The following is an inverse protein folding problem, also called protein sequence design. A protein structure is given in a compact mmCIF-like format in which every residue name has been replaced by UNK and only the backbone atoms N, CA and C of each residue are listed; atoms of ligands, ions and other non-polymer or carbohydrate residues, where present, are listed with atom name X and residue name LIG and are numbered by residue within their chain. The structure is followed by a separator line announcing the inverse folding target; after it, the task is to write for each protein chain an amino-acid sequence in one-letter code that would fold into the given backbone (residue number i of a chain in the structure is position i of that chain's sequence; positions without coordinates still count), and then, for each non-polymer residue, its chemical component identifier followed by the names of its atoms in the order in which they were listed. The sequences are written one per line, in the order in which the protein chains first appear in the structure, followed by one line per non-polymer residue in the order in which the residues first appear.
data_IF_084360875712
#
_entry.id   IF_084360875712
#
_cell.length_a   1.000
_cell.length_b   1.000
_cell.length_c   1.000
_cell.angle_alpha   90.00
_cell.angle_beta   90.00
_cell.angle_gamma   90.00
#
_symmetry.space_group_name_H-M   'P 1'
#
loop_
_entity.id
_entity.type
_entity.pdbx_description
1 polymer ?
#
# COMPACT_ATOMS: atom_id res chain seq x y z
N UNK A 1 -11.60 8.73 31.71
CA UNK A 1 -12.40 8.72 30.47
C UNK A 1 -13.00 9.78 30.11
N UNK A 2 -12.72 10.20 28.79
CA UNK A 2 -13.42 11.55 28.03
C UNK A 2 -15.21 11.17 28.64
N UNK A 3 -15.88 12.23 29.23
CA UNK A 3 -17.43 12.26 29.01
C UNK A 3 -18.06 11.62 28.08
N UNK A 4 -17.82 12.32 26.85
CA UNK A 4 -18.42 11.82 25.09
C UNK A 4 -18.06 10.24 25.67
N UNK A 5 -16.80 9.57 25.67
CA UNK A 5 -17.03 8.30 25.73
C UNK A 5 -17.14 7.38 26.61
N UNK A 6 -17.56 7.86 27.76
CA UNK A 6 -18.93 7.54 29.00
C UNK A 6 -20.24 7.52 28.82
N UNK A 7 -21.00 9.01 27.65
CA UNK A 7 -21.89 8.45 27.18
C UNK A 7 -22.29 7.63 26.15
N UNK A 8 -21.59 7.91 25.28
CA UNK A 8 -21.16 6.75 24.31
C UNK A 8 -21.26 4.97 24.81
N UNK A 9 -20.79 4.82 25.53
CA UNK A 9 -20.72 3.66 25.94
C UNK A 9 -22.23 3.03 27.37
N UNK A 10 -22.39 4.19 27.74
CA UNK A 10 -23.65 3.90 28.32
C UNK A 10 -25.21 4.00 27.21
N UNK A 11 -25.04 4.62 26.18
CA UNK A 11 -26.02 4.26 24.94
C UNK A 11 -25.85 2.95 24.37
N UNK A 12 -25.08 2.22 24.79
CA UNK A 12 -24.65 0.75 24.12
C UNK A 12 -23.57 0.54 23.10
N UNK A 13 -22.33 1.73 22.75
CA UNK A 13 -21.74 1.19 22.25
C UNK A 13 -20.49 0.58 22.57
N UNK A 14 -19.12 0.22 22.23
CA UNK A 14 -18.19 -0.89 22.51
C UNK A 14 -17.00 -0.04 21.86
N UNK A 15 -15.69 -0.21 22.52
CA UNK A 15 -14.86 0.10 22.41
C UNK A 15 -13.90 -0.24 21.06
N UNK A 16 -14.97 -2.02 20.44
CA UNK A 16 -14.06 -2.40 19.82
C UNK A 16 -12.33 -3.32 19.99
N UNK A 17 -11.57 -2.87 19.25
CA UNK A 17 -10.09 -3.67 19.03
C UNK A 17 -9.63 -2.67 20.20
N UNK A 18 -10.12 -1.33 20.06
CA UNK A 18 -9.15 -0.54 21.56
C UNK A 18 -9.15 -1.07 23.01
N UNK A 19 -10.65 -1.67 23.02
CA UNK A 19 -10.63 -2.45 24.39
C UNK A 19 -9.87 -3.00 24.81
N UNK A 20 -8.92 -3.89 23.60
CA UNK A 20 -8.14 -5.29 24.03
C UNK A 20 -6.71 -5.00 23.48
N UNK A 21 -6.20 -3.25 23.35
CA UNK A 21 -5.31 -2.73 23.42
C UNK A 21 -3.99 -3.12 24.72
N UNK A 22 -2.93 -3.71 24.68
CA UNK A 22 -1.93 -4.35 25.95
C UNK A 22 -1.88 -3.13 26.62
N UNK A 23 -1.62 -3.55 28.11
CA UNK A 23 -1.52 -2.18 28.87
C UNK A 23 0.38 -1.31 28.92
N UNK A 24 0.51 -0.68 28.47
CA UNK A 24 1.54 0.69 28.94
C UNK A 24 3.22 -0.21 28.38
N UNK A 25 3.27 -0.89 27.59
CA UNK A 25 4.43 -1.26 27.49
C UNK A 25 5.84 0.26 27.10
N UNK A 26 6.68 -0.03 27.42
CA UNK A 26 7.79 0.84 26.65
C UNK A 26 7.77 0.83 25.63
N UNK A 27 8.10 2.18 24.60
CA UNK A 27 8.08 2.77 23.64
C UNK A 27 9.11 1.91 22.64
N UNK A 28 8.92 1.58 21.73
CA UNK A 28 10.35 0.22 20.69
C UNK A 28 9.97 1.43 19.62
N UNK A 29 11.08 0.87 18.64
CA UNK A 29 11.34 1.28 17.63
C UNK A 29 10.33 0.66 16.62
N UNK A 30 9.98 1.50 15.77
CA UNK A 30 8.74 0.61 14.74
C UNK A 30 9.15 -0.26 14.03
N UNK A 31 8.06 -1.36 13.46
CA UNK A 31 8.46 -2.68 13.07
C UNK A 31 9.57 -3.10 12.70
N UNK A 32 10.06 -4.09 13.43
CA UNK A 32 11.03 -4.78 13.57
C UNK A 32 11.36 -4.90 12.00
N UNK A 33 12.40 -4.86 10.71
CA UNK A 33 12.18 -5.59 9.66
C UNK A 33 13.42 -6.18 9.08
N UNK A 34 13.28 -7.47 8.34
CA UNK A 34 14.28 -7.94 7.88
C UNK A 34 13.06 -7.73 6.24
N UNK A 35 13.95 -7.18 5.27
CA UNK A 35 13.25 -6.78 4.16
C UNK A 35 12.71 -8.03 3.34
N UNK A 36 13.56 -8.55 3.23
CA UNK A 36 13.78 -9.91 2.30
C UNK A 36 12.88 -11.06 3.54
N UNK A 37 12.71 -11.40 4.38
CA UNK A 37 11.66 -12.36 5.48
C UNK A 37 10.53 -11.39 5.05
N UNK A 38 9.96 -10.31 4.57
CA UNK A 38 8.80 -9.30 4.53
C UNK A 38 8.29 -10.00 3.21
N UNK A 39 9.13 -9.69 2.15
CA UNK A 39 8.93 -10.13 0.91
C UNK A 39 8.61 -11.14 0.43
N UNK A 40 9.41 -11.96 1.39
CA UNK A 40 8.95 -13.62 1.10
C UNK A 40 8.02 -14.02 1.87
N UNK A 41 7.31 -13.49 3.03
CA UNK A 41 5.97 -13.83 3.64
C UNK A 41 4.81 -13.26 2.55
N UNK A 42 5.08 -12.17 2.02
CA UNK A 42 4.11 -11.69 0.42
C UNK A 42 3.79 -12.58 -0.45
N UNK A 43 5.09 -12.99 -0.84
CA UNK A 43 4.82 -14.04 -1.91
C UNK A 43 4.12 -15.19 -1.55
N UNK A 44 4.67 -16.04 -0.24
CA UNK A 44 3.56 -16.73 0.20
C UNK A 44 2.21 -16.65 0.32
N UNK A 45 2.40 -15.57 1.16
CA UNK A 45 0.92 -15.26 1.24
C UNK A 45 -0.43 -15.25 0.07
N UNK A 46 0.51 -14.86 -1.00
CA UNK A 46 -0.42 -14.74 -2.02
C UNK A 46 0.08 -15.73 -2.82
N UNK A 47 1.08 -16.68 -3.44
CA UNK A 47 1.08 -18.05 -3.48
C UNK A 47 -0.26 -18.73 -2.74
N UNK A 48 -0.09 -19.40 -1.66
CA UNK A 48 -1.01 -19.94 -0.83
C UNK A 48 -2.51 -19.29 -1.26
N UNK A 49 -3.24 -17.82 -1.59
CA UNK A 49 -4.09 -17.48 -2.02
C UNK A 49 -4.37 -18.48 -3.42
N UNK A 50 -3.64 -17.77 -4.46
CA UNK A 50 -3.85 -18.14 -5.42
C UNK A 50 -4.19 -19.34 -5.51
N UNK A 51 -3.34 -20.71 -5.27
CA UNK A 51 -3.71 -21.87 -5.24
C UNK A 51 -5.03 -22.44 -4.26
N UNK A 52 -5.48 -21.43 -3.56
CA UNK A 52 -6.62 -22.42 -2.62
C UNK A 52 -7.99 -21.72 -3.50
N UNK A 53 -7.91 -20.76 -3.89
CA UNK A 53 -9.06 -20.46 -4.50
C UNK A 53 -8.86 -20.64 -6.10
N UNK A 54 -7.64 -21.65 -6.29
CA UNK A 54 -7.54 -22.08 -7.83
C UNK A 54 -7.66 -21.10 -9.57
N UNK A 55 -7.04 -20.12 -8.24
CA UNK A 55 -7.18 -18.77 -9.84
C UNK A 55 -5.51 -18.40 -10.08
N UNK A 56 -5.20 -18.14 -11.86
CA UNK A 56 -4.01 -18.26 -12.22
C UNK A 56 -3.87 -16.72 -12.55
N UNK A 57 -4.94 -15.95 -12.83
CA UNK A 57 -4.88 -14.73 -13.41
C UNK A 57 -5.07 -13.75 -12.57
N UNK A 58 -3.73 -12.62 -12.25
CA UNK A 58 -4.23 -11.48 -11.52
C UNK A 58 -4.40 -10.48 -12.04
N UNK A 59 -4.83 -9.62 -11.64
CA UNK A 59 -5.54 -8.01 -12.50
C UNK A 59 -4.52 -6.84 -11.31
N UNK A 60 -3.73 -6.27 -11.74
CA UNK A 60 -3.38 -5.26 -11.20
C UNK A 60 -2.69 -3.72 -11.99
N UNK A 61 -3.47 -2.48 -11.15
CA UNK A 61 -3.52 -1.48 -11.00
C UNK A 61 -1.75 -1.08 -10.77
N UNK A 62 -1.33 -0.49 -12.14
CA UNK A 62 0.42 0.02 -11.48
C UNK A 62 0.46 1.42 -12.12
N UNK A 63 0.70 2.37 -11.02
CA UNK A 63 0.37 3.58 -10.83
C UNK A 63 1.84 3.91 -11.16
N UNK A 64 2.94 3.63 -11.25
CA UNK A 64 4.40 3.62 -10.84
C UNK A 64 4.67 4.38 -9.57
N UNK A 65 3.91 4.14 -8.85
CA UNK A 65 4.10 4.83 -7.36
C UNK A 65 4.51 3.25 -6.74
N UNK A 66 5.07 3.74 -5.45
CA UNK A 66 5.56 2.73 -4.12
C UNK A 66 5.02 1.43 -3.89
N UNK A 67 3.40 1.41 -3.76
CA UNK A 67 2.47 0.33 -3.15
C UNK A 67 2.17 -0.54 -4.54
N UNK A 68 2.08 -0.17 -5.73
CA UNK A 68 1.70 -0.87 -7.10
C UNK A 68 3.11 -1.77 -6.97
N UNK A 69 4.40 -1.03 -6.97
CA UNK A 69 5.79 -1.50 -7.66
C UNK A 69 5.80 -2.62 -6.94
N UNK A 70 5.55 -2.52 -5.52
CA UNK A 70 5.68 -3.56 -4.58
C UNK A 70 5.00 -5.02 -4.76
N UNK A 71 3.16 -4.62 -5.43
CA UNK A 71 2.58 -5.49 -5.61
C UNK A 71 2.71 -6.35 -7.49
N UNK A 72 3.42 -6.00 -7.44
CA UNK A 72 3.75 -6.48 -8.68
C UNK A 72 4.97 -7.05 -8.89
N UNK A 73 6.03 -6.26 -8.07
CA UNK A 73 7.30 -7.52 -7.52
C UNK A 73 6.53 -9.03 -6.72
N UNK A 74 5.80 -8.94 -5.89
CA UNK A 74 5.65 -10.02 -5.27
C UNK A 74 4.41 -10.88 -5.85
N UNK A 75 3.76 -10.38 -7.16
CA UNK A 75 3.28 -11.23 -8.50
C UNK A 75 4.07 -11.77 -8.88
N UNK A 76 5.03 -11.40 -9.61
CA UNK A 76 5.70 -12.08 -9.75
C UNK A 76 6.55 -12.98 -9.25
N UNK A 77 6.80 -12.78 -7.88
CA UNK A 77 7.49 -13.62 -7.10
C UNK A 77 6.37 -14.56 -6.88
N UNK A 78 5.32 -14.70 -6.60
CA UNK A 78 4.47 -15.84 -6.27
C UNK A 78 4.19 -16.54 -7.53
N UNK A 79 3.85 -16.16 -8.98
CA UNK A 79 3.90 -16.75 -10.27
C UNK A 79 4.64 -17.61 -10.29
N UNK A 80 6.05 -17.09 -9.83
CA UNK A 80 7.13 -17.49 -10.59
C UNK A 80 7.55 -19.13 -9.07
N UNK A 81 6.98 -18.98 -7.74
CA UNK A 81 6.58 -19.83 -7.07
C UNK A 81 5.65 -21.10 -7.38
N UNK A 82 4.59 -20.62 -8.11
CA UNK A 82 3.41 -21.40 -8.18
C UNK A 82 4.09 -22.07 -9.78
N UNK A 83 5.16 -21.76 -10.24
CA UNK A 83 5.68 -22.10 -11.94
C UNK A 83 4.00 -21.83 -13.09
N UNK A 84 3.66 -20.66 -12.43
CA UNK A 84 2.46 -20.27 -13.16
C UNK A 84 3.08 -18.93 -14.57
N UNK A 85 2.53 -19.01 -15.33
CA UNK A 85 3.06 -18.41 -16.52
C UNK A 85 3.02 -16.88 -16.29
N UNK A 86 3.93 -15.90 -16.41
CA UNK A 86 3.67 -14.33 -16.22
C UNK A 86 2.83 -13.28 -16.77
N UNK A 87 2.58 -14.20 -18.34
CA UNK A 87 1.17 -14.33 -19.09
C UNK A 87 -0.25 -13.61 -18.40
N UNK A 88 -0.22 -14.32 -16.98
CA UNK A 88 -1.70 -14.26 -16.16
C UNK A 88 -1.48 -13.18 -15.24
N UNK A 89 -0.35 -12.24 -15.63
CA UNK A 89 -0.32 -11.13 -14.43
C UNK A 89 -0.62 -9.92 -15.64
N UNK A 90 -2.15 -9.67 -15.45
CA UNK A 90 -2.50 -8.28 -16.34
C UNK A 90 -2.63 -6.86 -15.71
N UNK A 91 -1.04 -6.21 -16.06
CA UNK A 91 -0.96 -5.29 -15.92
C UNK A 91 -1.72 -4.14 -16.70
N UNK A 92 -1.96 -2.75 -15.84
CA UNK A 92 -2.89 -1.85 -16.01
C UNK A 92 -2.33 -0.44 -15.54
N UNK A 93 -2.07 0.58 -16.39
CA UNK A 93 -1.61 2.15 -16.18
C UNK A 93 -2.98 2.69 -16.11
N UNK A 94 -3.44 3.57 -15.88
CA UNK A 94 -4.75 4.21 -15.84
C UNK A 94 -4.44 5.44 -15.89
N UNK A 95 -3.58 6.49 -16.97
CA UNK A 95 -3.60 7.88 -16.71
C UNK A 95 -4.72 8.97 -16.53
N UNK A 96 -5.27 9.78 -15.51
CA UNK A 96 -6.06 10.94 -15.33
C UNK A 96 -5.14 11.88 -15.55
N UNK A 97 -5.91 12.79 -14.83
CA UNK A 97 -5.56 14.22 -14.76
C UNK A 97 -4.62 14.99 -14.23
N UNK A 98 -4.33 13.77 -12.96
CA UNK A 98 -3.19 14.41 -12.33
C UNK A 98 -2.01 13.55 -12.49
N UNK A 99 -1.80 12.84 -13.31
CA UNK A 99 -0.58 11.09 -13.80
C UNK A 99 0.39 12.35 -14.29
N UNK A 100 1.75 11.98 -13.77
CA UNK A 100 2.97 12.50 -14.47
C UNK A 100 3.64 11.49 -15.22
N UNK A 101 4.66 12.33 -16.40
CA UNK A 101 5.18 11.56 -17.28
C UNK A 101 6.29 10.18 -16.97
N UNK A 102 6.57 10.81 -15.69
CA UNK A 102 8.09 10.42 -14.75
C UNK A 102 7.22 8.84 -14.29
N UNK A 103 6.15 8.87 -14.07
CA UNK A 103 5.61 7.84 -12.80
C UNK A 103 4.93 6.68 -14.14
N UNK A 104 4.18 7.04 -15.09
CA UNK A 104 4.23 6.15 -16.50
C UNK A 104 5.33 5.35 -16.94
N UNK A 105 6.34 6.50 -16.85
CA UNK A 105 7.71 5.73 -17.27
C UNK A 105 8.19 4.72 -16.51
N UNK A 106 8.49 4.66 -15.14
CA UNK A 106 8.26 4.32 -14.25
C UNK A 106 8.08 3.27 -14.08
N UNK A 107 6.85 3.09 -14.33
CA UNK A 107 5.52 1.88 -14.33
C UNK A 107 6.06 0.93 -15.98
N UNK A 108 6.34 1.44 -17.18
CA UNK A 108 6.33 0.95 -18.33
C UNK A 108 8.10 0.42 -18.09
N UNK A 109 9.15 0.96 -17.09
CA UNK A 109 10.75 0.16 -17.46
C UNK A 109 10.49 -0.70 -16.40
N UNK A 110 9.75 -0.68 -15.26
CA UNK A 110 9.43 -2.15 -14.03
C UNK A 110 8.64 -3.04 -14.93
N UNK A 111 7.80 -2.63 -15.58
CA UNK A 111 6.83 -3.96 -16.19
C UNK A 111 7.94 -4.61 -17.36
N UNK A 112 8.61 -3.86 -18.44
CA UNK A 112 9.30 -4.39 -19.04
C UNK A 112 10.31 -5.19 -18.75
N UNK A 113 11.38 -4.62 -17.49
CA UNK A 113 12.10 -5.46 -16.65
C UNK A 113 12.01 -6.50 -16.09
N UNK A 114 10.35 -6.97 -15.25
CA UNK A 114 9.78 -8.24 -14.90
C UNK A 114 9.70 -8.90 -15.99
N UNK A 115 9.43 -8.78 -17.13
CA UNK A 115 8.64 -9.37 -18.42
C UNK A 115 7.18 -9.52 -18.05
N UNK A 116 6.77 -8.24 -17.84
CA UNK A 116 5.04 -8.44 -17.16
C UNK A 116 4.53 -7.16 -18.39
N UNK A 117 3.45 -7.87 -19.23
CA UNK A 117 3.27 -7.28 -20.70
C UNK A 117 1.75 -5.99 -19.37
N UNK A 118 2.34 -4.84 -20.12
CA UNK A 118 1.23 -3.49 -19.41
C UNK A 118 0.28 -2.77 -20.38
N UNK A 119 -0.90 -2.90 -20.43
CA UNK A 119 -1.69 -2.04 -21.27
C UNK A 119 -2.08 -0.97 -20.53
N UNK A 120 -2.18 0.37 -21.30
CA UNK A 120 -3.06 1.45 -21.06
C UNK A 120 -3.96 1.95 -21.21
N UNK A 121 -5.22 2.15 -20.30
CA UNK A 121 -6.12 2.46 -20.44
C UNK A 121 -6.44 4.16 -20.03
N UNK A 122 -6.57 4.81 -20.74
CA UNK A 122 -7.16 6.16 -20.18
C UNK A 122 -8.39 6.78 -19.82
N UNK A 123 -8.51 6.93 -18.57
CA UNK A 123 -9.68 6.72 -17.64
C UNK A 123 -10.58 8.37 -17.88
N UNK A 124 -9.58 9.49 -18.62
CA UNK A 124 -9.69 10.88 -18.88
C UNK A 124 -11.76 11.02 -19.48
N UNK A 125 -11.54 10.33 -20.64
CA UNK A 125 -12.90 10.20 -21.59
C UNK A 125 -13.97 10.07 -20.55
N UNK A 126 -14.09 8.83 -19.66
CA UNK A 126 -15.00 8.51 -18.80
C UNK A 126 -15.06 9.55 -17.61
N UNK A 127 -14.14 9.47 -17.17
CA UNK A 127 -14.44 10.94 -15.87
C UNK A 127 -14.86 11.87 -16.19
N UNK A 128 -14.25 12.59 -17.02
CA UNK A 128 -15.24 13.94 -17.85
C UNK A 128 -16.87 13.69 -18.10
N UNK A 129 -16.98 12.76 -18.67
CA UNK A 129 -18.72 12.45 -18.87
C UNK A 129 -19.35 11.99 -17.71
N UNK A 130 -18.38 11.05 -16.58
CA UNK A 130 -19.22 10.88 -15.23
C UNK A 130 -19.34 12.46 -14.54
N UNK A 131 -18.11 13.28 -14.47
CA UNK A 131 -18.50 14.69 -13.64
C UNK A 131 -19.43 15.45 -14.46
N UNK A 132 -19.82 15.02 -15.61
CA UNK A 132 -20.84 16.28 -16.51
C UNK A 132 -22.31 15.49 -15.88
N UNK A 133 -22.21 13.97 -16.10
CA UNK A 133 -23.71 13.66 -15.29
C UNK A 133 -24.18 13.91 -14.43
N UNK A 134 -22.97 14.22 -12.93
CA UNK A 134 -23.37 14.11 -12.07
C UNK A 134 -23.78 15.99 -11.48
N UNK A 135 -23.69 16.35 -12.54
CA UNK A 135 -23.34 18.36 -12.66
C UNK A 135 -22.58 18.79 -11.93
N UNK A 136 -21.11 18.03 -11.96
CA UNK A 136 -19.87 18.68 -11.42
C UNK A 136 -19.22 19.32 -12.94
N UNK A 137 -18.41 20.70 -12.21
CA UNK A 137 -18.16 21.55 -13.71
C UNK A 137 -16.73 21.00 -14.10
N UNK A 138 -15.93 19.97 -13.73
CA UNK A 138 -15.05 19.31 -14.54
C UNK A 138 -13.86 19.97 -14.31
N UNK A 139 -13.80 21.03 -13.55
CA UNK A 139 -12.37 21.79 -13.50
C UNK A 139 -12.32 21.96 -11.48
N UNK A 140 -13.13 22.41 -10.43
CA UNK A 140 -12.77 22.16 -9.36
C UNK A 140 -12.15 20.86 -8.61
N UNK A 141 -11.09 21.30 -8.15
CA UNK A 141 -10.16 19.93 -7.59
C UNK A 141 -10.60 19.48 -5.82
N UNK A 142 -11.96 19.04 -6.02
CA UNK A 142 -12.83 18.74 -4.62
C UNK A 142 -12.83 16.90 -4.77
N UNK A 143 -13.07 16.60 -3.80
CA UNK A 143 -13.56 15.45 -3.26
C UNK A 143 -13.92 14.38 -4.14
N UNK A 144 -15.06 14.79 -5.17
CA UNK A 144 -15.86 14.32 -6.28
C UNK A 144 -15.11 14.49 -7.67
N UNK A 145 -14.15 15.65 -7.98
CA UNK A 145 -13.20 14.95 -8.71
C UNK A 145 -11.93 14.37 -8.38
N UNK A 146 -11.03 14.41 -7.30
CA UNK A 146 -10.53 13.13 -6.62
C UNK A 146 -10.84 11.92 -6.71
N UNK A 147 -12.32 11.58 -6.10
CA UNK A 147 -12.57 10.77 -6.12
C UNK A 147 -13.11 9.21 -6.89
N UNK A 148 -14.02 10.48 -8.11
CA UNK A 148 -14.50 9.71 -9.60
C UNK A 148 -13.00 8.89 -10.48
N UNK A 149 -11.80 9.64 -10.25
CA UNK A 149 -11.26 9.30 -10.80
C UNK A 149 -10.67 7.27 -10.25
N UNK A 150 -10.10 7.83 -9.14
CA UNK A 150 -9.98 6.82 -8.22
C UNK A 150 -11.32 5.36 -8.51
N UNK A 151 -11.97 5.78 -8.42
CA UNK A 151 -13.33 5.01 -8.71
C UNK A 151 -13.42 4.74 -9.97
N UNK A 152 -13.19 4.95 -10.71
CA UNK A 152 -12.83 4.58 -12.26
C UNK A 152 -12.08 3.92 -12.69
N UNK A 153 -10.84 3.81 -11.95
CA UNK A 153 -9.50 2.53 -12.22
C UNK A 153 -10.24 1.57 -11.84
N UNK A 154 -11.09 1.58 -10.18
CA UNK A 154 -11.04 0.14 -9.59
C UNK A 154 -12.25 -0.36 -10.99
N UNK A 155 -13.20 0.28 -10.78
CA UNK A 155 -14.15 -0.38 -11.46
C UNK A 155 -13.69 -1.46 -13.22
N UNK A 156 -12.93 -0.28 -14.01
CA UNK A 156 -12.07 -1.30 -14.52
C UNK A 156 -11.45 -2.38 -14.35
N UNK A 157 -10.91 -2.11 -13.19
CA UNK A 157 -9.65 -3.10 -12.91
C UNK A 157 -11.05 -4.66 -12.24
N UNK A 158 -11.79 -4.25 -12.04
CA UNK A 158 -12.56 -4.73 -11.41
C UNK A 158 -13.42 -6.00 -12.62
N UNK A 159 -13.78 -4.88 -13.69
CA UNK A 159 -14.40 -5.69 -14.80
C UNK A 159 -13.52 -6.60 -15.41
N UNK A 160 -12.13 -5.88 -15.37
CA UNK A 160 -11.08 -7.21 -16.37
C UNK A 160 -11.01 -7.86 -15.63
N UNK A 161 -10.77 -8.34 -14.30
CA UNK A 161 -10.47 -9.21 -13.37
C UNK A 161 -11.52 -10.19 -14.14
N UNK A 162 -12.77 -9.85 -14.21
CA UNK A 162 -13.47 -11.05 -14.03
C UNK A 162 -13.72 -11.47 -15.66
N UNK A 163 -13.44 -10.57 -16.53
CA UNK A 163 -13.38 -10.66 -17.99
C UNK A 163 -12.34 -11.55 -18.18
N UNK A 164 -11.16 -12.29 -17.23
CA UNK A 164 -9.98 -12.58 -17.04
C UNK A 164 -9.91 -14.32 -16.56
N UNK A 165 -11.42 -13.96 -15.91
CA UNK A 165 -11.55 -14.83 -14.96
C UNK A 165 -10.19 -15.47 -13.20
N UNK A 166 -10.17 -13.70 -13.34
CA UNK A 166 -8.76 -13.61 -12.32
C UNK A 166 -9.24 -13.33 -11.08
N UNK A 167 -8.33 -12.60 -10.20
CA UNK A 167 -8.13 -11.92 -8.65
C UNK A 167 -8.16 -10.15 -9.29
N UNK A 168 -8.64 -8.68 -8.33
CA UNK A 168 -8.20 -7.97 -8.38
C UNK A 168 -6.98 -7.80 -7.00
N UNK A 169 -5.48 -7.33 -7.57
CA UNK A 169 -4.84 -7.56 -6.50
C UNK A 169 -4.93 -6.05 -5.52
N UNK A 170 -4.89 -5.65 -4.57
CA UNK A 170 -5.15 -4.36 -3.51
C UNK A 170 -3.85 -4.11 -3.45
N UNK A 171 -3.50 -2.73 -3.36
CA UNK A 171 -2.09 -1.65 -3.35
C UNK A 171 -1.77 -1.09 -2.13
N UNK A 172 -3.14 -0.62 -1.47
CA UNK A 172 -3.10 -0.13 -0.22
C UNK A 172 -2.34 -0.40 0.69
N UNK A 173 -1.42 -0.12 1.69
CA UNK A 173 -0.69 -0.65 2.90
C UNK A 173 -1.01 -0.49 4.21
N UNK A 174 -0.86 -1.29 4.93
CA UNK A 174 -0.82 -0.71 6.27
C UNK A 174 -1.30 0.59 6.99
N UNK A 175 -0.33 1.63 6.62
CA UNK A 175 -0.52 3.03 7.43
C UNK A 175 -1.59 3.53 6.50
N UNK A 176 -1.55 3.52 5.18
CA UNK A 176 -3.25 3.89 4.56
C UNK A 176 -4.68 3.06 5.11
N UNK A 177 -4.39 2.21 5.19
CA UNK A 177 -5.27 1.54 5.77
C UNK A 177 -5.83 1.83 7.29
N UNK A 178 -4.81 2.15 8.25
CA UNK A 178 -4.64 2.54 9.36
C UNK A 178 -5.55 3.89 9.78
N UNK A 179 -4.81 4.73 8.74
CA UNK A 179 -5.42 6.49 8.26
C UNK A 179 -6.75 6.45 7.54
N UNK A 180 -6.99 5.89 7.22
CA UNK A 180 -8.58 5.31 5.90
C UNK A 180 -8.01 6.45 4.62
N UNK A 181 -6.65 6.72 4.46
CA UNK A 181 -5.81 7.32 3.20
C UNK A 181 -6.16 6.72 2.16
N UNK A 182 -7.56 6.66 1.69
CA UNK A 182 -7.95 6.07 0.50
C UNK A 182 -9.17 6.64 0.20
N UNK A 183 -9.61 6.44 -1.19
CA UNK A 183 -11.14 6.72 -1.92
C UNK A 183 -11.82 5.70 -1.43
N UNK A 184 -12.71 5.67 -0.68
CA UNK A 184 -13.77 4.86 -0.27
C UNK A 184 -14.47 4.13 -1.86
N UNK A 185 -14.87 2.92 -1.94
CA UNK A 185 -14.81 2.32 -2.78
C UNK A 185 -14.11 2.86 -4.38
N UNK A 186 -13.21 2.55 -4.10
CA UNK A 186 -11.84 3.57 -5.08
C UNK A 186 -10.77 2.45 -4.90
N UNK A 187 -9.35 3.18 -4.81
CA UNK A 187 -8.37 2.61 -4.78
C UNK A 187 -8.27 1.65 -3.20
N UNK A 188 -9.03 2.03 -2.01
CA UNK A 188 -9.18 0.88 -1.15
C UNK A 188 -10.06 -0.55 -1.07
N UNK A 189 -10.95 -0.39 -2.83
CA UNK A 189 -11.61 -2.22 -2.96
C UNK A 189 -10.22 -2.76 -3.97
N UNK A 190 -10.63 -3.71 -3.87
CA UNK A 190 -9.94 -5.11 -3.77
C UNK A 190 -10.64 -6.38 -3.69
N UNK A 191 -9.49 -7.69 -4.25
CA UNK A 191 -10.06 -8.70 -4.43
C UNK A 191 -9.16 -9.64 -3.17
N UNK A 192 -7.87 -9.00 -3.32
CA UNK A 192 -6.83 -9.63 -2.07
C UNK A 192 -5.83 -8.34 -1.83
N UNK A 193 -5.89 -8.18 -0.60
CA UNK A 193 -4.61 -6.86 -0.17
C UNK A 193 -3.22 -7.45 0.01
N UNK A 194 -2.47 -7.12 -1.02
CA UNK A 194 -0.50 -7.76 -0.72
C UNK A 194 -0.17 -6.94 0.12
N UNK A 195 -0.50 -5.65 0.16
CA UNK A 195 0.17 -4.92 1.19
C UNK A 195 0.07 -4.52 2.23
N UNK A 196 -1.83 -4.91 2.70
CA UNK A 196 -2.26 -4.65 3.75
C UNK A 196 -1.27 -5.21 5.51
N UNK A 197 -1.24 -5.91 5.24
CA UNK A 197 -0.26 -5.90 6.59
C UNK A 197 1.30 -5.08 6.42
N UNK A 198 1.30 -4.59 5.35
CA UNK A 198 2.90 -3.61 5.84
C UNK A 198 3.33 -2.50 5.74
N UNK A 199 3.52 -1.70 6.37
CA UNK A 199 3.30 -0.47 6.95
C UNK A 199 4.56 0.74 5.58
N UNK A 200 3.80 1.74 5.27
CA UNK A 200 4.56 2.23 3.97
C UNK A 200 6.43 2.36 4.40
N UNK A 201 6.68 2.70 5.44
CA UNK A 201 8.02 2.79 5.47
C UNK A 201 8.77 1.08 5.48
N UNK A 202 7.97 0.24 5.67
CA UNK A 202 8.59 -0.97 5.49
C UNK A 202 8.44 -1.90 3.57
N UNK A 203 7.57 -0.93 3.18
CA UNK A 203 7.00 -1.02 1.77
C UNK A 203 8.38 -0.08 0.62
N UNK A 204 9.01 0.89 1.29
CA UNK A 204 10.10 1.59 1.09
C UNK A 204 11.47 0.75 1.06
N UNK A 205 11.25 -0.08 2.06
CA UNK A 205 12.51 -0.82 2.69
C UNK A 205 13.00 -1.83 1.53
N UNK A 206 11.93 -2.49 1.36
CA UNK A 206 11.49 -3.66 0.58
C UNK A 206 11.96 -3.60 -0.74
N UNK A 207 11.08 -2.54 -1.40
CA UNK A 207 11.22 -2.31 -2.71
C UNK A 207 12.83 -1.51 -3.11
N UNK A 208 14.16 -0.99 -1.71
CA UNK A 208 14.78 -0.73 -1.67
C UNK A 208 15.90 -1.81 -1.94
N UNK A 209 15.81 -2.76 -0.92
CA UNK A 209 16.55 -4.07 -1.23
C UNK A 209 16.31 -4.70 -1.93
N UNK A 210 14.80 -4.70 -2.62
CA UNK A 210 14.89 -5.58 -3.87
C UNK A 210 15.40 -5.22 -5.02
N UNK A 211 15.52 -3.90 -5.06
CA UNK A 211 16.71 -3.47 -6.46
C UNK A 211 17.59 -3.26 -6.27
N UNK A 212 18.58 -3.21 -5.03
CA UNK A 212 19.83 -3.34 -4.53
C UNK A 212 19.97 -4.86 -5.00
N UNK A 213 19.78 -5.93 -4.50
CA UNK A 213 19.99 -7.71 -4.92
C UNK A 213 19.72 -7.78 -6.02
N UNK A 214 19.23 -7.09 -6.82
CA UNK A 214 18.81 -7.49 -8.04
C UNK A 214 19.57 -6.77 -9.39
N UNK A 215 20.31 -5.46 -8.69
CA UNK A 215 21.60 -4.61 -9.00
C UNK A 215 22.48 -5.26 -9.12
N UNK A 216 23.08 -6.15 -7.86
CA UNK A 216 24.16 -6.77 -7.65
C UNK A 216 24.25 -8.07 -7.90
N UNK A 217 23.31 -8.97 -8.72
CA UNK A 217 22.96 -9.88 -9.18
C UNK A 217 23.91 -9.63 -10.68
N UNK A 218 24.00 -8.60 -11.23
CA UNK A 218 24.84 -8.80 -12.82
C UNK A 218 26.16 -8.61 -12.84
N UNK A 219 27.25 -8.59 -11.52
CA UNK A 219 28.40 -8.40 -10.77
C UNK A 219 28.76 -9.28 -9.82
N UNK A 220 28.06 -9.94 -9.70
CA UNK A 220 28.59 -11.18 -7.74
C UNK A 220 28.77 -12.74 -8.61
N UNK A 221 30.39 -13.23 -8.64
CA UNK A 221 30.22 -14.88 -8.55
C UNK A 221 29.64 -15.39 -7.77
N UNK A 222 28.68 -15.81 -7.97
CA UNK A 222 28.15 -16.66 -6.96
C UNK A 222 28.42 -18.33 -7.91
N UNK A 223 29.56 -18.76 -6.57
CA UNK A 223 29.94 -20.47 -7.04
C UNK A 223 29.04 -21.68 -7.13
N UNK A 224 28.48 -21.89 -8.73
CA UNK A 224 27.37 -22.63 -8.99
C UNK A 224 28.52 -23.77 -9.57
N UNK A 225 28.49 -24.97 -9.21
CA UNK A 225 29.22 -25.73 -9.94
C UNK A 225 28.52 -26.58 -11.14
N UNK A 226 29.45 -27.25 -12.03
CA UNK A 226 29.19 -26.92 -13.32
C UNK A 226 28.29 -27.78 -13.71
N UNK A 227 27.49 -27.60 -14.82
CA UNK A 227 26.86 -28.25 -15.95
C UNK A 227 26.41 -26.60 -17.11
N UNK A 228 27.57 -26.91 -17.75
CA UNK A 228 27.47 -26.26 -19.33
C UNK A 228 26.75 -26.64 -20.20
N UNK A 229 25.38 -26.03 -20.07
CA UNK A 229 24.39 -26.13 -21.15
C UNK A 229 24.08 -24.96 -21.72
N UNK A 230 24.24 -25.45 -23.01
CA UNK A 230 23.78 -24.07 -24.27
C UNK A 230 22.43 -23.01 -23.90
N UNK A 231 22.91 -22.20 -23.03
CA UNK A 231 21.74 -21.27 -22.73
C UNK A 231 22.30 -19.55 -22.88
N UNK A 232 23.39 -19.20 -23.78
CA UNK A 232 23.75 -18.30 -23.32
C UNK A 232 23.49 -16.94 -23.53
N UNK A 233 22.24 -17.19 -24.61
CA UNK A 233 21.44 -15.59 -24.68
C UNK A 233 20.59 -15.50 -24.20
N UNK A 234 19.87 -16.27 -22.75
CA UNK A 234 18.36 -15.88 -22.15
C UNK A 234 18.90 -15.43 -20.93
N UNK A 235 20.23 -15.85 -20.41
CA UNK A 235 21.43 -15.08 -19.37
C UNK A 235 21.46 -13.71 -19.33
N UNK A 236 21.75 -13.56 -20.24
CA UNK A 236 22.28 -11.64 -20.55
C UNK A 236 20.78 -10.90 -20.76
N UNK A 237 19.87 -11.55 -21.71
CA UNK A 237 18.31 -10.41 -21.50
C UNK A 237 17.94 -10.52 -20.15
N UNK A 238 17.66 -11.93 -19.27
CA UNK A 238 17.03 -12.03 -17.73
C UNK A 238 17.89 -10.99 -17.08
N UNK A 239 18.86 -10.78 -16.98
CA UNK A 239 19.98 -9.82 -16.26
C UNK A 239 20.08 -8.32 -16.65
N UNK A 240 19.94 -8.25 -17.92
CA UNK A 240 19.42 -6.74 -18.64
C UNK A 240 18.41 -6.14 -18.10
N UNK A 241 17.17 -6.86 -18.06
CA UNK A 241 15.93 -6.77 -17.70
C UNK A 241 15.75 -6.41 -15.92
N UNK A 242 16.14 -7.65 -15.32
CA UNK A 242 16.55 -6.93 -13.72
C UNK A 242 17.09 -5.77 -13.23
N UNK A 243 18.34 -5.44 -13.75
CA UNK A 243 18.98 -4.18 -13.94
C UNK A 243 18.09 -3.04 -14.30
N UNK A 244 17.21 -3.17 -14.94
CA UNK A 244 16.42 -1.97 -16.09
C UNK A 244 14.88 -1.86 -14.49
N UNK A 245 14.16 -2.86 -14.21
CA UNK A 245 13.42 -2.88 -13.36
C UNK A 245 14.24 -2.36 -12.03
N UNK A 246 15.19 -2.92 -11.47
CA UNK A 246 15.95 -1.96 -10.37
C UNK A 246 16.26 -0.48 -10.27
N UNK A 247 16.58 -0.01 -11.45
CA UNK A 247 17.19 1.37 -11.90
C UNK A 247 15.58 2.22 -11.58
N UNK A 248 14.24 1.80 -12.19
CA UNK A 248 12.90 2.16 -12.45
C UNK A 248 12.55 2.26 -10.65
N UNK A 249 12.98 0.68 -9.94
CA UNK A 249 12.02 0.78 -8.44
C UNK A 249 13.20 1.95 -7.64
N UNK A 250 14.26 2.13 -7.88
CA UNK A 250 15.35 3.11 -7.51
C UNK A 250 14.84 4.45 -7.19
N UNK A 251 14.46 4.46 -8.79
CA UNK A 251 13.77 6.26 -8.56
C UNK A 251 12.25 6.26 -8.84
N UNK A 252 11.58 4.77 -8.38
CA UNK A 252 10.81 5.64 -7.65
C UNK A 252 10.40 5.55 -6.12
N UNK A 253 11.21 4.66 -5.41
CA UNK A 253 11.67 4.64 -3.83
C UNK A 253 11.92 6.07 -3.60
N UNK A 254 12.95 7.00 -4.36
CA UNK A 254 13.33 8.72 -4.19
C UNK A 254 12.24 9.53 -4.27
N UNK A 255 10.62 8.90 -4.58
CA UNK A 255 9.96 9.34 -5.20
C UNK A 255 9.10 10.07 -4.14
N UNK A 256 8.37 11.40 -3.91
CA UNK A 256 7.44 11.69 -2.33
C UNK A 256 6.16 11.11 -3.25
N UNK A 257 5.66 10.39 -2.27
CA UNK A 257 3.99 9.52 -2.49
C UNK A 257 3.27 10.51 -2.45
N UNK A 258 2.61 10.25 -3.15
CA UNK A 258 1.44 11.10 -3.99
C UNK A 258 0.30 10.39 -4.70
N UNK A 259 -1.33 10.87 -4.45
CA UNK A 259 -1.90 9.61 -5.14
C UNK A 259 -2.21 9.74 -6.64
N UNK A 260 -1.69 11.10 -7.35
CA UNK A 260 -1.74 11.73 -8.38
C UNK A 260 -3.22 12.15 -9.02
N UNK A 261 -4.03 12.30 -7.94
CA UNK A 261 -5.08 12.71 -8.43
C UNK A 261 -5.83 14.23 -8.88
N UNK A 262 -4.72 15.12 -8.31
CA UNK A 262 -4.49 16.59 -8.62
C UNK A 262 -2.67 16.51 -9.32
N UNK A 263 -2.51 17.51 -9.75
CA UNK A 263 -1.08 17.76 -10.21
C UNK A 263 -0.45 18.21 -9.20
N UNK A 264 0.91 17.64 -8.53
CA UNK A 264 1.61 18.24 -7.75
C UNK A 264 1.53 17.86 -6.00
N UNK A 265 0.04 17.11 -5.73
CA UNK A 265 0.06 16.88 -4.09
C UNK A 265 0.94 15.55 -4.06
N UNK A 266 1.11 15.98 -2.56
CA UNK A 266 2.07 15.48 -1.80
C UNK A 266 1.25 14.71 -0.71
N UNK A 267 1.43 13.62 -0.34
CA UNK A 267 0.54 12.88 0.82
C UNK A 267 1.17 13.44 1.62
N UNK A 268 2.47 13.17 2.37
CA UNK A 268 2.58 13.75 3.28
C UNK A 268 2.70 15.56 3.85
N UNK A 269 2.50 16.02 3.14
CA UNK A 269 2.16 17.59 3.39
C UNK A 269 0.69 17.54 4.01
N UNK A 270 -0.30 16.68 3.59
CA UNK A 270 -1.67 16.62 4.28
C UNK A 270 -2.03 15.92 5.75
N UNK A 271 -0.84 14.94 5.41
CA UNK A 271 -1.43 14.13 6.98
C UNK A 271 0.02 13.81 8.04
N UNK A 272 0.95 14.50 7.41
CA UNK A 272 1.90 14.07 8.10
C UNK A 272 3.16 13.07 7.44
N UNK A 273 4.43 13.11 8.26
CA UNK A 273 5.19 11.94 7.73
C UNK A 273 4.53 10.46 8.14
N UNK A 274 5.00 9.87 7.14
CA UNK A 274 4.67 8.38 7.39
C UNK A 274 5.38 7.67 8.41
N UNK A 275 6.91 8.34 8.53
CA UNK A 275 7.46 7.59 9.67
C UNK A 275 7.09 8.17 10.72
N UNK A 276 6.48 8.88 11.59
CA UNK A 276 5.70 9.49 12.51
C UNK A 276 4.76 8.14 12.62
N UNK A 277 3.54 8.51 11.64
CA UNK A 277 2.47 7.21 11.41
C UNK A 277 2.90 6.11 12.18
N UNK A 278 3.67 5.57 11.14
CA UNK A 278 4.27 4.14 11.32
C UNK A 278 4.85 3.77 12.87
N UNK A 279 5.28 4.88 13.71
CA UNK A 279 5.78 5.02 15.03
C UNK A 279 4.72 4.76 15.59
N UNK A 280 3.33 5.65 15.48
CA UNK A 280 2.15 5.69 16.52
C UNK A 280 1.38 4.67 16.20
N UNK A 281 1.38 3.71 14.97
CA UNK A 281 0.49 2.47 14.62
C UNK A 281 1.14 1.21 15.48
N UNK A 282 2.50 1.03 15.30
CA UNK A 282 3.22 0.56 16.38
C UNK A 282 3.24 0.21 17.67
N UNK A 283 3.31 1.57 17.78
CA UNK A 283 3.43 2.10 19.85
C UNK A 283 1.95 1.82 20.35
N UNK A 284 0.97 2.54 19.94
CA UNK A 284 -0.45 2.40 19.70
C UNK A 284 -1.02 0.65 19.64
N UNK A 285 -1.02 0.25 18.99
CA UNK A 285 -1.92 -1.03 18.67
C UNK A 285 -0.92 -2.42 19.29
N UNK A 286 0.53 -2.09 19.31
CA UNK A 286 1.58 -3.36 19.85
C UNK A 286 2.07 -2.93 21.11
N UNK A 287 2.30 -1.59 21.41
CA UNK A 287 2.33 -1.64 22.83
C UNK A 287 1.67 -0.72 23.97
N UNK A 288 0.35 -0.42 23.29
CA UNK A 288 -0.44 0.31 24.24
C UNK A 288 -0.86 1.51 24.18
N UNK A 289 0.22 2.16 24.08
CA UNK A 289 0.81 3.61 25.01
C UNK A 289 -0.13 4.53 24.30
N UNK A 290 -0.94 5.53 25.45
CA UNK A 290 -1.83 6.45 25.33
C UNK A 290 -1.11 8.21 24.42
N UNK A 291 -2.01 8.54 24.40
CA UNK A 291 -1.31 9.81 23.59
C UNK A 291 -0.23 10.84 23.83
N UNK A 292 -0.05 11.13 25.55
CA UNK A 292 0.94 11.49 26.06
C UNK A 292 2.29 10.80 25.95
N UNK A 293 2.01 9.34 25.93
CA UNK A 293 3.27 8.51 25.83
C UNK A 293 3.86 8.07 24.87
N UNK A 294 2.79 8.43 23.67
CA UNK A 294 3.05 8.55 22.63
C UNK A 294 4.03 9.66 21.82
N UNK A 295 3.32 10.85 22.53
CA UNK A 295 3.92 12.14 21.74
C UNK A 295 5.13 12.24 22.43
N UNK A 296 5.28 12.32 24.03
CA UNK A 296 6.76 11.69 24.40
C UNK A 296 7.65 10.83 23.71
N UNK A 297 7.45 9.37 23.97
CA UNK A 297 8.45 8.76 22.74
C UNK A 297 9.08 9.17 21.53
N UNK A 298 7.81 9.92 20.61
CA UNK A 298 8.19 10.55 19.48
C UNK A 298 9.03 11.66 19.71
N UNK A 299 8.78 12.71 20.61
CA UNK A 299 9.58 13.83 20.74
C UNK A 299 11.34 13.59 21.04
N UNK A 300 10.87 12.48 21.66
CA UNK A 300 12.98 11.52 22.45
C UNK A 300 13.26 11.18 20.73
N UNK A 301 12.32 10.68 20.06
CA UNK A 301 13.41 9.60 18.62
C UNK A 301 13.30 10.40 17.70
N UNK A 302 12.42 11.50 17.27
CA UNK A 302 12.50 12.59 15.96
C UNK A 302 12.15 14.04 16.15
N UNK A 303 12.47 14.49 17.61
CA UNK A 303 12.43 15.50 18.04
C UNK A 303 13.00 16.83 16.88
N UNK A 304 14.90 16.49 16.54
CA UNK A 304 15.38 16.92 16.06
C UNK A 304 15.23 16.92 14.43
N UNK A 305 14.25 15.68 14.13
CA UNK A 305 14.10 15.74 12.33
C UNK A 305 12.95 16.42 12.38
N UNK A 306 11.93 16.42 12.93
CA UNK A 306 11.13 16.72 12.16
C UNK A 306 9.99 17.99 13.38
N UNK A 307 10.69 18.06 14.15
CA UNK A 307 10.38 19.33 15.24
C UNK A 307 8.98 18.76 15.97
N UNK A 308 9.06 19.59 17.37
CA UNK A 308 8.13 19.21 18.19
C UNK A 308 6.25 19.58 17.69
N UNK A 309 6.33 20.70 16.85
CA UNK A 309 4.76 20.85 16.36
C UNK A 309 4.34 20.34 15.15
N UNK A 310 5.16 19.83 14.62
CA UNK A 310 5.02 18.44 13.33
C UNK A 310 4.75 17.33 14.25
N UNK A 311 5.39 16.70 15.36
CA UNK A 311 5.23 15.52 15.86
C UNK A 311 3.73 15.57 16.33
N UNK A 312 3.25 16.67 17.16
CA UNK A 312 2.36 17.11 17.50
C UNK A 312 0.45 17.10 16.62
N UNK A 313 0.82 17.50 16.04
CA UNK A 313 -0.06 17.60 14.74
C UNK A 313 -0.53 16.16 13.95
N UNK A 314 0.84 15.55 13.53
CA UNK A 314 1.06 14.52 13.20
C UNK A 314 0.27 13.41 13.67
N UNK A 315 0.61 13.46 15.19
CA UNK A 315 -0.17 12.26 16.20
C UNK A 315 -1.52 12.79 16.60
N UNK A 316 -2.37 13.84 16.57
CA UNK A 316 -3.33 14.28 16.22
C UNK A 316 -4.28 14.11 15.20
N UNK A 317 -3.82 14.17 13.83
CA UNK A 317 -3.93 13.48 12.66
C UNK A 317 -3.68 12.23 12.68
N UNK A 318 -3.53 11.28 13.43
CA UNK A 318 -3.65 9.74 13.40
C UNK A 318 -4.59 8.91 14.57
N UNK A 319 -4.44 9.67 15.52
CA UNK A 319 -5.54 9.68 16.27
C UNK A 319 -7.15 9.77 16.17
N UNK A 320 -7.25 11.05 14.86
CA UNK A 320 -7.99 11.05 14.80
C UNK A 320 -8.95 10.36 13.87
N UNK A 321 -8.03 10.44 12.78
CA UNK A 321 -8.31 9.70 11.16
C UNK A 321 -8.80 8.25 12.03
N UNK A 322 -7.94 6.95 13.00
CA UNK A 322 -8.19 6.06 13.39
C UNK A 322 -9.73 5.88 14.10
N UNK A 323 -10.12 6.76 14.50
CA UNK A 323 -11.55 6.35 14.96
C UNK A 323 -12.18 7.40 13.74
N UNK A 324 -12.47 7.98 12.69
CA UNK A 324 -13.25 8.94 12.13
C UNK A 324 -12.88 8.22 11.22
N UNK A 325 -12.21 7.44 10.72
CA UNK A 325 -12.10 6.70 9.15
C UNK A 325 -12.68 4.65 9.19
N UNK A 326 -13.25 4.99 10.78
CA UNK A 326 -13.26 3.46 10.89
C UNK A 326 -14.12 2.52 9.69
N UNK A 327 -15.56 3.23 9.13
CA UNK A 327 -15.95 2.92 8.02
C UNK A 327 -15.32 2.41 7.07
N UNK A 328 -14.08 3.05 6.82
CA UNK A 328 -13.07 2.22 5.02
C UNK A 328 -13.21 1.18 5.83
N UNK A 329 -12.37 0.52 7.04
CA UNK A 329 -11.50 -0.15 7.51
C UNK A 329 -12.51 -1.83 7.68
N UNK A 330 -13.52 -1.33 7.72
CA UNK A 330 -14.80 -2.11 8.16
C UNK A 330 -15.08 -3.02 7.11
N UNK A 331 -14.65 -2.47 6.01
CA UNK A 331 -15.11 -3.11 4.66
C UNK A 331 -14.01 -3.25 3.66
N UNK A 332 -12.68 -3.21 4.63
CA UNK A 332 -11.53 -3.91 3.53
C UNK A 332 -11.03 -4.78 3.26
N UNK A 333 -10.61 -5.41 2.32
CA UNK A 333 -10.41 -6.30 1.91
C UNK A 333 -9.24 -7.29 2.48
N UNK A 334 -9.68 -8.69 2.15
CA UNK A 334 -8.82 -9.76 2.68
C UNK A 334 -7.39 -9.28 2.50
N UNK A 335 -6.32 -9.55 3.29
CA UNK A 335 -5.13 -9.53 2.72
C UNK A 335 -4.15 -10.29 3.64
N UNK A 336 -2.69 -10.32 3.41
CA UNK A 336 -1.45 -10.84 4.13
C UNK A 336 -1.26 -10.20 5.49
N UNK A 337 -1.40 -10.69 6.15
CA UNK A 337 -0.65 -10.78 7.45
C UNK A 337 1.07 -10.99 7.18
N UNK A 338 1.85 -9.80 8.51
CA UNK A 338 3.09 -9.73 7.92
C UNK A 338 3.72 -9.58 9.42
N UNK A 339 2.64 -8.86 9.90
CA UNK A 339 3.08 -8.95 11.54
C UNK A 339 2.49 -9.31 12.73
N UNK A 340 2.27 -9.33 13.85
CA UNK A 340 1.61 -9.88 15.28
C UNK A 340 0.47 -8.98 15.33
N UNK A 341 -0.21 -7.97 14.36
CA UNK A 341 -1.51 -7.49 14.56
C UNK A 341 -1.41 -6.96 13.00
N UNK A 342 -2.30 -6.58 12.51
CA UNK A 342 -2.93 -5.89 11.50
C UNK A 342 -4.30 -4.93 11.96
N UNK A 343 -4.71 -3.98 10.47
CA UNK A 343 -6.10 -3.75 10.41
C UNK A 343 -7.18 -4.92 9.39
N UNK A 344 -7.24 -5.76 9.59
CA UNK A 344 -8.05 -6.64 9.14
C UNK A 344 -9.44 -6.58 10.13
N UNK A 345 -10.64 -6.94 8.74
CA UNK A 345 -11.35 -6.70 9.88
C UNK A 345 -11.83 -8.20 10.84
N UNK A 346 -10.72 -8.93 11.01
CA UNK A 346 -11.05 -9.87 12.17
C UNK A 346 -10.09 -9.73 13.58
N UNK A 347 -9.30 -8.84 13.00
CA UNK A 347 -7.78 -8.76 13.76
C UNK A 347 -7.91 -7.42 14.63
N UNK A 348 -8.87 -6.37 14.14
CA UNK A 348 -8.97 -4.73 14.46
C UNK A 348 -10.32 -4.38 13.39
N UNK A 349 -11.10 -4.29 14.59
CA UNK A 349 -12.58 -3.65 14.68
C UNK A 349 -12.65 -2.35 15.65
N UNK A 350 -13.23 -1.09 15.02
CA UNK A 350 -13.53 -0.23 15.82
C UNK A 350 -14.88 0.54 15.06
N UNK A 351 -15.64 0.34 16.23
CA UNK A 351 -17.26 0.91 15.81
C UNK A 351 -17.52 2.17 14.89
N UNK A 352 -17.92 2.53 13.52
CA UNK A 352 -18.01 3.41 12.66
C UNK A 352 -18.42 4.90 13.16
N UNK A 353 -19.74 4.77 14.37
CA UNK A 353 -20.23 5.39 15.20
C UNK A 353 -19.34 6.31 16.89
N UNK A 354 -18.25 5.14 16.79
CA UNK A 354 -17.44 5.55 17.88
C UNK A 354 -17.14 7.34 17.82
N UNK A 355 -17.17 8.32 18.88
CA UNK A 355 -17.15 9.99 19.33
C UNK A 355 -15.75 9.84 18.57
N UNK A 356 -15.14 10.76 18.54
CA UNK A 356 -13.62 11.14 17.76
C UNK A 356 -13.24 11.96 18.82
N UNK A 357 -11.69 12.15 18.43
CA UNK A 357 -11.62 12.79 19.39
C UNK A 357 -11.39 12.46 21.09
N UNK A 358 -11.48 11.25 20.87
CA UNK A 358 -11.53 10.81 22.46
C UNK A 358 -10.15 10.02 23.10
N UNK A 359 -9.58 9.70 21.98
CA UNK A 359 -8.16 9.24 22.05
C UNK A 359 -6.45 10.19 22.65
#
# INVERSE_FOLDING_TARGET
MDKRLKEYIKSGGTLGSLAKLPKGRAASAPFPCDPAKVYAKQVDGLALRLKRIGVKDVVIGVSGGLDSALVLLVAVGAFKKLSLPISGIHAYTMPGFGTSKRTKTNADLLCEGLGVKMETISIAKSVRQHLKDIGHDGKTPDAAYENSQARMRTLILMDKANMVGGIVLGTGDMSEIALGWCTYNGDHMSMFGVNSGVPKTIVRKVCKWWAEESGQGSGGRGQESGVRSQESGGRSQRSRGRGMAAKALLDIVATPVSPELVKGQVTEDKIGPYELHDFFIWNFCKNGLGRKALYDAAAKRYGKTFGLDLIGRTLDTFLYRLVSQAFKRNCAPDGIRIFSFDFSKESWSIPSDMPTGIL
#
